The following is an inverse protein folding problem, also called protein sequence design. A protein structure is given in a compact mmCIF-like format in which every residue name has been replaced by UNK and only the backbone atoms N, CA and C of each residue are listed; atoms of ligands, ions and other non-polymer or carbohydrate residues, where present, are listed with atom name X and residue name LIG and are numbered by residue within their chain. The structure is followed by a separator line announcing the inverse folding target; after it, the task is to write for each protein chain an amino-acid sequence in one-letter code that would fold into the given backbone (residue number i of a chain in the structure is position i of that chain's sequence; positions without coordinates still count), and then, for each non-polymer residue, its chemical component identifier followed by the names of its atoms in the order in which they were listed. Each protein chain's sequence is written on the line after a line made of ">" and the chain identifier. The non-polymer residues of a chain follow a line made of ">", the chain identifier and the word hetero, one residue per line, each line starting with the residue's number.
data_IF_293170668322
#
_entry.id   IF_293170668322
#
_cell.length_a   1.000
_cell.length_b   1.000
_cell.length_c   1.000
_cell.angle_alpha   90.00
_cell.angle_beta   90.00
_cell.angle_gamma   90.00
#
_symmetry.space_group_name_H-M   'P 1'
#
loop_
_entity.id
_entity.type
_entity.pdbx_description
1 polymer ?
#
# COMPACT_ATOMS: atom_id res chain seq x y z
N UNK A 1 10.58 2.12 -18.56
CA UNK A 1 10.11 0.97 -17.61
C UNK A 1 10.66 -0.11 -17.80
N UNK A 2 12.21 -0.23 -18.19
CA UNK A 2 13.20 -1.38 -18.20
C UNK A 2 13.38 -2.19 -17.48
N UNK A 3 14.04 -1.63 -16.16
CA UNK A 3 14.68 -1.90 -15.17
C UNK A 3 13.48 -2.39 -14.65
N UNK A 4 12.22 -2.10 -14.40
CA UNK A 4 11.85 -2.80 -13.09
C UNK A 4 11.36 -4.38 -14.17
N UNK A 5 11.31 -4.42 -15.42
CA UNK A 5 10.78 -5.81 -15.74
C UNK A 5 12.05 -6.65 -15.64
N UNK A 6 13.30 -6.37 -15.74
CA UNK A 6 14.55 -7.03 -15.28
C UNK A 6 14.40 -7.47 -14.03
N UNK A 7 14.43 -6.86 -13.09
CA UNK A 7 14.09 -7.13 -12.20
C UNK A 7 13.06 -8.34 -11.56
N UNK A 8 11.54 -8.13 -12.01
CA UNK A 8 10.92 -9.28 -12.07
C UNK A 8 11.19 -10.78 -12.72
N UNK A 9 11.93 -10.50 -14.56
CA UNK A 9 12.42 -11.58 -14.71
C UNK A 9 13.48 -12.66 -13.87
N UNK A 10 14.13 -11.47 -13.04
CA UNK A 10 15.62 -12.16 -12.51
C UNK A 10 15.20 -12.69 -10.86
N UNK A 11 13.61 -12.01 -10.45
CA UNK A 11 13.15 -12.41 -9.48
C UNK A 11 12.44 -13.37 -9.34
N UNK A 12 11.72 -13.84 -10.74
CA UNK A 12 11.20 -14.96 -10.76
C UNK A 12 11.80 -16.39 -10.72
N UNK A 13 13.42 -16.11 -11.65
CA UNK A 13 14.23 -17.26 -11.48
C UNK A 13 15.20 -17.54 -9.63
N UNK A 14 15.08 -16.40 -8.59
CA UNK A 14 15.35 -16.39 -7.95
C UNK A 14 14.99 -17.27 -6.39
N UNK A 15 13.93 -18.17 -6.89
CA UNK A 15 13.84 -19.09 -6.23
C UNK A 15 12.81 -18.43 -4.47
N UNK A 16 12.34 -17.44 -4.75
CA UNK A 16 11.66 -16.53 -3.33
C UNK A 16 11.12 -17.75 -2.37
N UNK A 17 10.76 -18.05 -1.21
CA UNK A 17 10.37 -18.94 -0.51
C UNK A 17 9.14 -18.15 0.11
N UNK A 18 9.22 -16.72 0.50
CA UNK A 18 8.17 -15.65 1.14
C UNK A 18 8.08 -14.61 0.77
N UNK A 19 6.69 -14.16 0.50
CA UNK A 19 6.24 -13.12 0.14
C UNK A 19 7.32 -11.68 1.40
N UNK A 20 8.04 -11.67 2.17
CA UNK A 20 8.69 -11.13 2.89
C UNK A 20 9.95 -11.03 1.96
N UNK A 21 10.89 -11.97 1.79
CA UNK A 21 11.84 -12.28 1.51
C UNK A 21 11.68 -11.64 0.01
N UNK A 22 10.82 -11.55 -0.90
CA UNK A 22 10.71 -10.91 -2.05
C UNK A 22 10.75 -9.46 -2.03
N UNK A 23 9.99 -9.04 -0.91
CA UNK A 23 9.67 -7.36 -0.79
C UNK A 23 10.88 -7.09 0.10
N UNK A 24 11.99 -7.48 1.32
CA UNK A 24 13.03 -7.13 1.47
C UNK A 24 13.96 -7.34 0.49
N UNK A 25 13.78 -7.64 -0.29
CA UNK A 25 14.63 -7.80 -1.69
C UNK A 25 14.69 -7.01 -2.79
N UNK A 26 13.08 -6.76 -3.09
CA UNK A 26 12.97 -5.99 -3.68
C UNK A 26 13.04 -4.19 -3.07
N UNK A 27 13.05 -4.14 -1.86
CA UNK A 27 13.64 -2.89 -1.13
C UNK A 27 15.17 -2.72 -1.30
N UNK A 28 15.66 -3.54 -1.05
CA UNK A 28 17.11 -3.30 -1.50
C UNK A 28 17.44 -3.39 -2.70
N UNK A 29 17.14 -3.83 -3.85
CA UNK A 29 17.70 -3.42 -5.03
C UNK A 29 16.86 -2.18 -5.50
N UNK A 30 15.25 -1.22 -5.01
CA UNK A 30 15.19 -0.05 -5.17
C UNK A 30 15.94 1.24 -4.79
N UNK A 31 16.50 0.63 -3.54
CA UNK A 31 17.43 1.83 -3.08
C UNK A 31 18.88 1.56 -3.58
N UNK A 32 19.36 0.30 -3.69
CA UNK A 32 20.78 0.06 -4.12
C UNK A 32 20.78 0.26 -5.75
N UNK A 33 19.91 -0.11 -6.72
CA UNK A 33 20.15 0.49 -8.20
C UNK A 33 18.99 1.27 -8.60
N UNK A 34 17.79 1.46 -8.10
CA UNK A 34 16.55 2.17 -8.88
C UNK A 34 16.80 3.27 -8.68
N UNK A 35 16.53 3.71 -7.32
CA UNK A 35 17.17 4.71 -6.71
C UNK A 35 18.15 5.90 -7.30
N UNK A 36 19.42 5.36 -7.35
CA UNK A 36 20.45 5.19 -7.44
C UNK A 36 21.40 5.56 -8.88
N UNK A 37 20.51 5.00 -9.76
CA UNK A 37 20.77 4.56 -11.12
C UNK A 37 20.79 6.31 -11.99
N UNK A 38 21.72 6.68 -12.75
CA UNK A 38 21.10 8.01 -13.72
C UNK A 38 20.09 7.85 -14.80
N UNK A 39 18.95 7.93 -14.93
CA UNK A 39 17.76 7.88 -15.54
C UNK A 39 18.04 8.52 -16.92
N UNK A 40 17.86 7.71 -17.86
CA UNK A 40 18.22 8.05 -19.49
C UNK A 40 17.87 8.84 -19.91
N UNK A 41 17.05 9.38 -19.56
CA UNK A 41 15.73 10.43 -20.27
C UNK A 41 15.56 11.69 -19.30
N UNK A 42 16.26 11.88 -18.39
CA UNK A 42 16.33 12.73 -17.25
C UNK A 42 17.84 13.39 -17.20
N UNK A 43 19.02 12.54 -17.35
CA UNK A 43 19.63 12.75 -17.01
C UNK A 43 20.01 12.86 -15.27
N UNK A 44 19.27 12.35 -14.43
CA UNK A 44 19.35 12.75 -12.83
C UNK A 44 19.13 11.53 -12.10
N UNK A 45 19.37 11.01 -11.11
CA UNK A 45 19.27 9.85 -10.07
C UNK A 45 17.49 10.22 -9.53
N UNK A 46 16.88 9.22 -9.52
CA UNK A 46 15.06 9.64 -8.97
C UNK A 46 15.61 9.91 -7.64
N UNK A 47 16.69 9.47 -7.00
CA UNK A 47 16.90 10.17 -5.35
C UNK A 47 17.05 11.99 -5.52
N UNK A 48 17.95 12.43 -6.35
CA UNK A 48 18.49 13.45 -6.65
C UNK A 48 17.05 14.42 -7.08
N UNK A 49 16.54 13.87 -8.17
CA UNK A 49 15.62 14.45 -8.46
C UNK A 49 14.16 14.48 -7.64
N UNK A 50 14.15 13.62 -6.61
CA UNK A 50 12.92 13.63 -5.62
C UNK A 50 13.48 14.72 -4.01
N UNK A 51 14.97 14.51 -3.90
CA UNK A 51 14.95 15.63 -2.88
C UNK A 51 14.80 17.25 -3.29
N UNK A 52 15.55 17.28 -4.46
CA UNK A 52 15.08 18.58 -4.63
C UNK A 52 13.99 18.97 -5.14
N UNK A 53 12.69 18.42 -5.72
CA UNK A 53 11.70 18.85 -5.60
C UNK A 53 10.63 18.87 -4.34
N UNK A 54 11.53 17.93 -3.49
CA UNK A 54 10.59 18.46 -2.01
C UNK A 54 11.42 19.38 -1.39
N UNK A 55 12.72 19.86 -1.86
CA UNK A 55 13.02 21.42 -1.44
C UNK A 55 12.39 22.48 -2.18
N UNK A 56 11.90 22.56 -3.10
CA UNK A 56 11.35 23.36 -3.47
C UNK A 56 9.77 23.05 -3.71
N UNK A 57 9.39 21.73 -3.04
CA UNK A 57 7.52 21.73 -3.14
C UNK A 57 7.42 20.90 -2.09
N UNK A 58 7.24 21.44 -0.40
CA UNK A 58 7.30 20.70 0.31
C UNK A 58 6.08 19.84 0.35
N UNK A 59 5.86 18.56 0.94
CA UNK A 59 5.00 18.00 1.08
C UNK A 59 4.18 18.32 1.80
N UNK A 60 2.44 18.57 1.48
CA UNK A 60 1.47 18.84 2.28
C UNK A 60 1.20 17.58 3.43
N UNK A 61 1.38 17.71 4.44
CA UNK A 61 1.16 16.91 5.88
C UNK A 61 -0.89 16.47 5.87
N UNK A 62 -0.96 15.34 5.84
CA UNK A 62 -2.32 15.26 5.74
C UNK A 62 -3.07 15.29 6.89
N UNK A 63 -3.63 16.34 7.14
CA UNK A 63 -4.21 16.36 8.82
C UNK A 63 -5.38 15.49 9.25
N UNK A 64 -5.97 14.50 8.47
CA UNK A 64 -7.30 13.32 8.53
C UNK A 64 -6.50 11.93 8.12
N UNK A 65 -6.13 11.52 9.00
CA UNK A 65 -5.45 9.65 8.30
C UNK A 65 -6.45 9.07 8.47
N UNK A 66 -7.32 9.50 9.09
CA UNK A 66 -8.57 8.16 8.72
C UNK A 66 -9.35 8.37 7.29
N UNK A 67 -9.95 9.38 7.10
CA UNK A 67 -10.35 10.14 6.09
C UNK A 67 -9.60 9.81 4.56
N UNK A 68 -7.86 10.17 4.99
CA UNK A 68 -7.14 10.11 3.41
C UNK A 68 -7.22 8.52 3.26
N UNK A 69 -7.52 7.50 4.61
CA UNK A 69 -7.59 5.87 4.19
C UNK A 69 -8.86 5.34 3.51
N UNK A 70 -9.85 6.27 4.32
CA UNK A 70 -11.35 6.14 3.62
C UNK A 70 -11.44 6.10 2.30
N UNK A 71 -10.50 7.15 1.39
CA UNK A 71 -10.54 7.30 0.16
C UNK A 71 -10.02 6.22 -0.49
N UNK A 72 -9.47 5.02 -0.10
CA UNK A 72 -9.11 3.91 -0.64
C UNK A 72 -10.02 2.55 -0.72
N UNK A 73 -11.03 2.87 -0.01
CA UNK A 73 -11.97 2.06 0.23
C UNK A 73 -12.66 1.66 -0.74
N UNK A 74 -13.53 0.38 -1.15
CA UNK A 74 -14.17 0.22 -2.14
C UNK A 74 -15.74 0.67 -2.34
N UNK A 75 -16.24 0.76 -3.31
CA UNK A 75 -17.24 1.53 -3.38
C UNK A 75 -18.57 0.83 -4.11
N UNK A 76 -19.55 0.88 -3.57
CA UNK A 76 -20.74 -0.15 -3.81
C UNK A 76 -22.09 0.75 -3.75
N UNK A 77 -22.60 0.99 -4.64
CA UNK A 77 -24.22 1.78 -4.89
C UNK A 77 -24.99 0.33 -3.67
N UNK A 78 -25.87 1.00 -3.00
CA UNK A 78 -26.47 -0.07 -1.87
C UNK A 78 -28.21 0.89 -1.60
N UNK A 79 -28.89 0.09 -1.44
CA UNK A 79 -30.37 0.99 -1.08
C UNK A 79 -30.38 0.47 0.58
N UNK A 80 -31.31 1.42 0.91
CA UNK A 80 -31.91 1.12 2.57
C UNK A 80 -32.94 0.07 2.27
N UNK A 81 -33.14 -0.72 3.12
CA UNK A 81 -34.11 -1.41 2.95
C UNK A 81 -35.66 -1.13 3.77
N UNK A 82 -36.76 -2.06 3.94
CA UNK A 82 -37.51 -1.46 4.17
C UNK A 82 -37.46 -1.70 6.43
N UNK A 83 -36.49 -2.37 7.08
CA UNK A 83 -36.36 -2.25 8.04
C UNK A 83 -35.02 -1.27 8.40
N UNK A 84 -34.96 -0.45 7.76
CA UNK A 84 -34.04 0.69 7.99
C UNK A 84 -32.81 -0.02 8.30
N UNK A 85 -32.18 -0.71 7.48
CA UNK A 85 -30.85 -1.58 7.32
C UNK A 85 -30.04 -1.69 5.85
N UNK A 86 -29.47 -1.68 5.70
CA UNK A 86 -28.00 -1.98 4.66
C UNK A 86 -28.13 -3.75 4.49
N UNK A 87 -27.77 -4.42 3.78
CA UNK A 87 -27.84 -5.43 3.73
C UNK A 87 -26.35 -5.88 2.78
N UNK A 88 -25.34 -6.10 3.07
CA UNK A 88 -24.22 -6.23 2.31
C UNK A 88 -23.56 -7.53 2.99
N UNK A 89 -22.81 -8.35 1.39
CA UNK A 89 -22.07 -9.62 1.91
C UNK A 89 -22.38 -10.12 3.11
N UNK A 90 -23.65 -10.82 3.31
CA UNK A 90 -24.49 -11.57 4.41
C UNK A 90 -24.51 -10.73 5.58
N UNK A 91 -24.06 -9.70 5.87
CA UNK A 91 -23.75 -8.57 7.14
C UNK A 91 -25.24 -7.84 6.65
N UNK A 92 -25.42 -7.35 8.11
CA UNK A 92 -26.34 -6.23 8.06
C UNK A 92 -26.51 -5.13 9.35
N UNK A 93 -26.14 -4.19 8.90
CA UNK A 93 -26.08 -2.69 9.17
C UNK A 93 -27.08 -1.54 9.44
N UNK A 94 -27.38 -1.21 10.51
CA UNK A 94 -28.56 -0.85 10.95
C UNK A 94 -28.46 1.33 10.41
N UNK A 95 -29.10 1.27 9.82
CA UNK A 95 -29.02 2.71 9.58
C UNK A 95 -30.23 3.53 9.80
N UNK A 96 -30.14 4.79 11.06
CA UNK A 96 -30.68 5.41 11.19
C UNK A 96 -30.69 7.26 11.21
N UNK A 97 -31.76 7.61 10.52
CA UNK A 97 -32.15 8.52 9.97
C UNK A 97 -31.87 8.89 8.22
N UNK A 98 -32.19 8.00 7.68
CA UNK A 98 -32.17 7.47 6.21
C UNK A 98 -33.39 7.22 5.95
N UNK A 99 -34.48 7.39 4.97
CA UNK A 99 -35.63 7.01 4.53
C UNK A 99 -35.48 5.47 4.14
N UNK A 100 -36.35 5.11 4.22
CA UNK A 100 -36.26 3.72 3.80
C UNK A 100 -36.54 3.22 1.60
N UNK A 101 -35.77 2.40 0.95
CA UNK A 101 -35.78 2.44 -0.48
C UNK A 101 -34.50 4.17 -0.37
N UNK A 102 -34.25 4.55 -0.06
CA UNK A 102 -33.08 5.65 -0.52
C UNK A 102 -31.63 5.03 -1.02
N UNK A 103 -31.17 5.60 -1.72
CA UNK A 103 -30.02 4.72 -2.64
C UNK A 103 -28.98 5.55 -2.00
N UNK A 104 -27.83 4.57 -1.75
CA UNK A 104 -26.52 4.78 -0.72
C UNK A 104 -26.04 4.59 -1.04
N UNK A 105 -24.32 5.38 -0.96
CA UNK A 105 -23.01 4.48 -1.70
C UNK A 105 -22.58 4.53 -0.05
N UNK A 106 -21.73 3.06 -0.18
CA UNK A 106 -20.99 2.49 1.15
C UNK A 106 -19.66 2.45 0.48
N UNK A 107 -19.33 2.89 1.18
CA UNK A 107 -17.45 2.57 1.34
C UNK A 107 -16.87 1.59 2.54
N UNK A 108 -16.67 0.47 2.38
CA UNK A 108 -15.70 -0.65 3.06
C UNK A 108 -14.63 -0.90 3.18
N UNK A 109 -13.52 -1.33 3.52
CA UNK A 109 -12.45 -2.32 3.48
C UNK A 109 -13.12 -3.63 3.12
N UNK A 110 -12.13 -4.38 1.89
CA UNK A 110 -12.43 -5.72 1.55
C UNK A 110 -12.07 -6.31 2.69
N UNK A 111 -11.13 -6.06 3.46
CA UNK A 111 -10.10 -6.97 4.48
C UNK A 111 -10.35 -6.97 5.49
N UNK A 112 -11.61 -5.60 6.17
CA UNK A 112 -12.59 -6.16 7.16
C UNK A 112 -13.98 -5.38 7.14
N UNK A 113 -15.02 -5.98 7.22
CA UNK A 113 -16.57 -5.87 6.71
C UNK A 113 -17.07 -5.33 8.40
N UNK A 114 -16.29 -5.51 9.50
CA UNK A 114 -16.90 -5.05 10.36
C UNK A 114 -17.94 -3.62 10.40
N UNK A 115 -16.93 -2.54 9.70
CA UNK A 115 -17.83 -1.12 9.72
C UNK A 115 -17.97 -0.43 8.06
N UNK A 116 -18.87 0.15 7.73
CA UNK A 116 -18.82 0.35 6.43
C UNK A 116 -19.20 2.52 6.98
N UNK A 117 -19.00 2.74 6.13
CA UNK A 117 -18.94 4.21 5.78
C UNK A 117 -20.48 4.13 4.78
N UNK A 118 -21.52 5.14 5.29
CA UNK A 118 -22.39 5.31 4.35
C UNK A 118 -22.64 6.75 4.03
N UNK A 119 -21.99 6.77 2.48
CA UNK A 119 -22.51 8.68 1.52
C UNK A 119 -23.89 8.47 1.12
N UNK A 120 -24.32 9.75 1.19
CA UNK A 120 -25.65 10.08 0.52
C UNK A 120 -25.37 11.80 -0.25
N UNK A 121 -25.63 11.35 -1.51
CA UNK A 121 -25.44 12.34 -2.37
C UNK A 121 -23.81 12.71 -2.40
N UNK A 122 -22.98 11.73 -2.26
CA UNK A 122 -21.36 12.58 -2.31
C UNK A 122 -20.75 12.75 -0.85
N UNK A 123 -21.53 13.34 -0.08
CA UNK A 123 -21.46 13.57 1.35
C UNK A 123 -21.18 12.30 2.32
N UNK A 124 -20.56 11.97 2.72
CA UNK A 124 -20.19 11.40 4.34
C UNK A 124 -21.76 11.84 5.32
N UNK A 125 -22.46 10.57 5.35
CA UNK A 125 -23.51 10.46 6.72
C UNK A 125 -22.95 10.01 7.68
N UNK A 126 -22.71 8.72 7.98
CA UNK A 126 -22.52 8.38 8.43
C UNK A 126 -21.21 6.82 8.98
N UNK A 127 -20.46 6.24 9.44
CA UNK A 127 -20.22 5.16 9.93
C UNK A 127 -20.81 4.08 10.93
N UNK A 128 -20.78 3.16 10.35
CA UNK A 128 -21.78 1.65 10.62
C UNK A 128 -21.17 0.73 11.15
N UNK A 129 -21.68 -0.03 11.97
CA UNK A 129 -20.92 -1.81 12.16
C UNK A 129 -22.10 -2.53 12.06
N UNK A 130 -21.65 -3.37 11.75
CA UNK A 130 -22.30 -4.42 11.31
C UNK A 130 -23.24 -5.02 12.95
N UNK A 131 -24.38 -5.17 12.72
CA UNK A 131 -25.02 -5.91 13.56
C UNK A 131 -24.22 -7.15 13.85
N UNK A 132 -24.30 -8.42 13.32
CA UNK A 132 -23.65 -9.56 13.34
C UNK A 132 -22.60 -9.87 11.95
N UNK A 133 -21.20 -10.07 12.05
CA UNK A 133 -20.52 -9.68 11.70
C UNK A 133 -20.61 -11.97 10.76
N UNK A 134 -21.15 -11.72 9.44
CA UNK A 134 -20.90 -13.59 9.31
C UNK A 134 -20.17 -13.31 7.81
N UNK A 135 -20.30 -12.39 6.92
CA UNK A 135 -18.56 -12.13 6.47
C UNK A 135 -17.79 -11.58 7.04
N UNK A 136 -16.36 -11.80 7.41
CA UNK A 136 -15.24 -10.83 8.14
C UNK A 136 -14.39 -10.42 6.76
N UNK A 137 -14.30 -10.59 5.38
CA UNK A 137 -13.39 -10.49 4.37
C UNK A 137 -13.84 -10.73 3.19
N UNK A 138 -13.61 -10.36 2.52
CA UNK A 138 -13.79 -10.37 0.43
C UNK A 138 -13.21 -10.86 -0.05
N UNK A 139 -12.27 -11.43 -0.24
CA UNK A 139 -11.02 -12.03 -0.97
C UNK A 139 -11.43 -12.71 -2.06
N UNK A 140 -11.70 -12.00 -3.15
CA UNK A 140 -12.09 -12.35 -4.35
C UNK A 140 -10.93 -12.96 -5.22
N UNK A 141 -11.15 -14.42 -5.25
CA UNK A 141 -9.91 -15.57 -6.11
C UNK A 141 -8.82 -14.78 -6.23
N UNK A 142 -7.52 -15.17 -5.11
CA UNK A 142 -6.33 -15.28 -5.92
C UNK A 142 -6.07 -16.35 -6.92
N UNK A 143 -5.08 -15.71 -7.95
CA UNK A 143 -5.18 -16.32 -8.96
C UNK A 143 -4.11 -17.57 -8.36
N UNK A 144 -3.94 -18.81 -9.02
CA UNK A 144 -3.68 -19.51 -9.00
C UNK A 144 -2.22 -19.78 -9.28
N UNK A 145 -0.95 -20.16 -8.19
CA UNK A 145 0.13 -20.18 -8.82
C UNK A 145 0.54 -20.40 -10.10
N UNK A 146 0.85 -19.97 -11.02
CA UNK A 146 1.52 -20.90 -12.22
C UNK A 146 3.10 -21.31 -11.81
N UNK A 147 3.24 -22.34 -12.38
CA UNK A 147 4.39 -23.29 -12.44
C UNK A 147 5.94 -22.48 -11.83
N UNK A 148 6.62 -22.72 -10.80
CA UNK A 148 7.42 -21.87 -10.81
C UNK A 148 8.71 -22.25 -11.89
N UNK A 149 9.65 -21.20 -12.38
CA UNK A 149 10.48 -21.67 -13.05
C UNK A 149 12.02 -22.54 -12.25
N UNK A 150 12.62 -22.97 -13.21
CA UNK A 150 13.83 -23.09 -12.50
C UNK A 150 14.63 -22.49 -11.82
N UNK A 151 15.45 -22.11 -10.35
CA UNK A 151 15.93 -21.67 -9.70
C UNK A 151 17.25 -21.53 -10.52
N UNK A 152 17.91 -20.35 -10.53
CA UNK A 152 19.27 -19.77 -11.35
C UNK A 152 19.77 -19.34 -10.33
N UNK A 153 20.99 -20.00 -9.97
CA UNK A 153 22.15 -19.87 -8.95
C UNK A 153 22.94 -18.30 -9.45
N UNK A 154 22.74 -17.88 -10.88
CA UNK A 154 23.27 -16.48 -11.23
C UNK A 154 21.92 -15.74 -10.54
N UNK A 155 20.93 -15.66 -10.42
CA UNK A 155 19.92 -14.87 -10.37
C UNK A 155 20.21 -14.71 -8.17
N UNK A 156 20.09 -15.66 -7.68
CA UNK A 156 20.51 -15.70 -6.48
C UNK A 156 21.45 -15.23 -5.93
N UNK A 157 22.94 -15.19 -6.50
CA UNK A 157 24.42 -14.63 -6.11
C UNK A 157 23.49 -12.89 -6.53
N UNK A 158 23.12 -12.53 -7.55
CA UNK A 158 22.88 -11.62 -7.86
C UNK A 158 21.82 -10.51 -6.71
N UNK A 159 21.00 -11.14 -6.15
CA UNK A 159 20.28 -10.76 -5.06
C UNK A 159 20.92 -10.73 -3.82
N UNK A 160 21.75 -12.15 -3.08
CA UNK A 160 22.70 -11.71 -2.10
C UNK A 160 23.65 -10.75 -2.32
N UNK A 161 24.05 -10.43 -3.51
CA UNK A 161 24.88 -9.05 -3.56
C UNK A 161 24.27 -7.84 -3.49
N UNK A 162 23.10 -7.38 -4.02
CA UNK A 162 22.11 -6.71 -3.56
C UNK A 162 21.52 -6.19 -2.65
N UNK A 163 21.34 -6.89 -1.49
CA UNK A 163 20.82 -7.34 0.15
C UNK A 163 22.45 -7.04 0.53
N UNK A 164 23.69 -7.70 0.27
CA UNK A 164 25.07 -6.81 1.29
C UNK A 164 25.27 -5.41 1.18
N UNK A 165 24.81 -5.43 -0.15
CA UNK A 165 25.44 -3.81 -0.93
C UNK A 165 24.39 -3.20 -0.15
N UNK A 166 22.91 -3.25 0.07
CA UNK A 166 22.07 -2.48 0.76
C UNK A 166 22.40 -2.31 2.21
N UNK A 167 22.98 -3.50 3.27
CA UNK A 167 23.03 -3.63 4.27
C UNK A 167 24.34 -2.66 4.96
N UNK A 168 25.57 -2.91 4.05
CA UNK A 168 26.88 -1.63 4.21
C UNK A 168 26.20 -0.17 3.87
N UNK A 169 25.32 -0.06 3.20
CA UNK A 169 25.43 1.18 2.54
C UNK A 169 24.35 1.90 3.68
N UNK A 170 23.38 1.24 4.58
CA UNK A 170 22.62 1.13 6.18
C UNK A 170 23.13 1.63 6.70
N UNK A 171 24.59 0.68 7.03
CA UNK A 171 25.39 0.56 8.32
C UNK A 171 26.12 2.17 7.96
N UNK A 172 26.55 2.63 7.16
CA UNK A 172 27.58 3.91 6.66
C UNK A 172 26.76 4.92 6.86
N UNK A 173 25.40 4.74 6.49
CA UNK A 173 24.12 5.67 6.81
C UNK A 173 23.94 6.12 8.37
N UNK A 174 23.82 4.77 9.00
CA UNK A 174 24.21 5.07 10.66
C UNK A 174 24.97 5.38 11.52
N UNK A 175 26.45 4.83 10.78
CA UNK A 175 27.87 5.21 11.58
C UNK A 175 27.66 7.26 11.04
N UNK A 176 27.55 7.61 10.02
CA UNK A 176 27.82 8.73 9.84
C UNK A 176 26.53 9.89 10.34
N UNK A 177 25.37 9.19 10.76
CA UNK A 177 24.21 9.66 11.88
C UNK A 177 24.61 10.30 13.26
N UNK A 178 25.15 11.66 13.87
CA UNK A 178 25.41 12.00 14.82
C UNK A 178 24.33 12.24 15.64
N UNK A 179 24.37 11.32 16.74
CA UNK A 179 23.02 11.48 17.69
C UNK A 179 22.92 13.15 18.23
N UNK A 180 23.83 13.52 18.27
CA UNK A 180 24.05 15.23 18.91
C UNK A 180 23.00 16.45 17.72
N UNK A 181 22.90 15.86 16.51
CA UNK A 181 22.36 16.81 15.68
C UNK A 181 20.90 16.66 15.92
N UNK A 182 20.21 15.88 16.46
CA UNK A 182 18.50 15.23 16.52
C UNK A 182 18.28 16.03 17.54
N UNK A 183 18.50 16.41 18.39
CA UNK A 183 18.61 17.74 19.66
C UNK A 183 17.84 19.02 19.43
N UNK A 184 17.90 19.59 17.87
CA UNK A 184 18.19 20.97 17.79
C UNK A 184 16.81 21.51 17.24
N UNK A 185 15.55 20.76 17.21
CA UNK A 185 14.48 20.56 16.55
C UNK A 185 13.54 21.36 17.94
N UNK A 186 13.86 21.26 19.07
CA UNK A 186 12.45 22.13 19.36
C UNK A 186 12.64 23.28 20.15
N UNK A 187 12.55 23.96 19.47
CA UNK A 187 12.05 25.56 20.36
C UNK A 187 11.18 26.50 19.03
#
# INVERSE_FOLDING_TARGET
>A
MKTLKRFQREAGLAGFKTIEELNNTLHAWIEVEYNNKTHSSTGETPNNRYRENINAHPPRRIKDIDHFNHLFFYREPRTVNKYSKIQFNNNLYPVYGLPVGEKVEIRFNPFDLEEILVFRNKTFFSKIKATALNTKAIIKDIPEEKKRPDVSNASVKYFKLVREKYTEQKTEQADNMRFSDLKKEEN
#
